data_IF_894699476217
#
_entry.id   IF_894699476217
#
_cell.length_a   1.000
_cell.length_b   1.000
_cell.length_c   1.000
_cell.angle_alpha   90.00
_cell.angle_beta   90.00
_cell.angle_gamma   90.00
#
_symmetry.space_group_name_H-M   'P 1'
#
loop_
_entity.id
_entity.type
_entity.pdbx_description
1 polymer ?
#
# COMPACT_ATOMS: atom_id res chain seq x y z
N UNK A 1 7.33 -8.09 -17.81
CA UNK A 1 6.84 -9.06 -18.93
C UNK A 1 6.39 -8.33 -19.62
N UNK A 2 5.68 -7.20 -20.12
CA UNK A 2 5.15 -6.85 -21.33
C UNK A 2 6.54 -6.62 -22.31
N UNK A 3 7.27 -4.94 -22.19
CA UNK A 3 8.04 -5.43 -22.37
C UNK A 3 8.83 -6.44 -23.34
N UNK A 4 8.89 -7.22 -22.78
CA UNK A 4 10.23 -8.73 -22.79
C UNK A 4 9.27 -8.93 -24.24
N UNK A 5 8.15 -9.91 -23.78
CA UNK A 5 7.42 -10.38 -24.48
C UNK A 5 7.32 -9.75 -26.23
N UNK A 6 7.11 -8.39 -26.15
CA UNK A 6 7.19 -7.72 -27.23
C UNK A 6 8.69 -7.79 -28.40
N UNK A 7 9.55 -7.92 -27.02
CA UNK A 7 11.00 -7.86 -27.51
C UNK A 7 11.47 -9.22 -28.12
N UNK A 8 10.38 -10.57 -27.90
CA UNK A 8 10.52 -11.70 -28.27
C UNK A 8 11.77 -12.46 -27.22
N UNK A 9 11.72 -11.60 -26.45
CA UNK A 9 12.74 -11.84 -25.30
C UNK A 9 12.48 -12.96 -24.19
N UNK A 10 11.99 -14.02 -24.77
CA UNK A 10 11.04 -14.63 -23.75
C UNK A 10 12.29 -15.93 -22.61
N UNK A 11 13.27 -16.10 -23.30
CA UNK A 11 14.20 -16.73 -22.14
C UNK A 11 14.30 -15.62 -21.31
N UNK A 12 14.53 -14.54 -21.01
CA UNK A 12 14.82 -13.92 -19.86
C UNK A 12 13.75 -13.47 -19.09
N UNK A 13 12.81 -13.83 -19.11
CA UNK A 13 11.47 -13.74 -18.44
C UNK A 13 11.53 -15.03 -17.79
N UNK A 14 11.84 -16.14 -18.02
CA UNK A 14 11.63 -17.76 -17.82
C UNK A 14 13.03 -17.69 -16.53
N UNK A 15 14.36 -16.36 -16.80
CA UNK A 15 15.03 -16.48 -15.57
C UNK A 15 15.31 -15.11 -14.73
N UNK A 16 14.03 -14.54 -14.96
CA UNK A 16 13.47 -13.51 -14.01
C UNK A 16 13.31 -14.02 -12.25
N UNK A 17 14.30 -14.54 -11.29
CA UNK A 17 14.06 -15.16 -10.11
C UNK A 17 13.78 -14.19 -9.27
N UNK A 18 13.77 -12.83 -9.58
CA UNK A 18 13.44 -11.68 -8.58
C UNK A 18 12.37 -10.37 -9.01
N UNK A 19 11.59 -10.88 -9.80
CA UNK A 19 10.25 -9.45 -10.07
C UNK A 19 9.02 -9.92 -9.47
N UNK A 20 8.38 -11.15 -8.96
CA UNK A 20 7.63 -11.65 -8.14
C UNK A 20 7.58 -11.12 -6.98
N UNK A 21 6.30 -9.85 -6.71
CA UNK A 21 6.47 -9.46 -4.82
C UNK A 21 4.91 -9.99 -4.65
N UNK A 22 4.64 -11.04 -3.58
CA UNK A 22 3.80 -11.89 -3.06
C UNK A 22 3.28 -10.71 -2.24
N UNK A 23 1.58 -10.35 -2.28
CA UNK A 23 1.03 -9.76 -1.66
C UNK A 23 0.43 -10.57 -0.02
N UNK A 24 0.03 -11.37 -0.09
CA UNK A 24 -0.57 -12.42 1.21
C UNK A 24 0.51 -11.62 1.99
N UNK A 25 -0.45 -11.35 3.18
CA UNK A 25 0.21 -10.82 4.34
C UNK A 25 1.11 -10.17 4.47
N UNK A 26 1.64 -9.29 3.72
CA UNK A 26 2.57 -8.14 3.67
C UNK A 26 1.52 -6.74 4.39
N UNK A 27 2.54 -5.92 4.90
CA UNK A 27 2.46 -4.91 5.52
C UNK A 27 2.16 -3.56 4.65
N UNK A 28 0.90 -3.25 4.66
CA UNK A 28 0.58 -1.80 3.69
C UNK A 28 0.31 -0.37 4.68
N UNK A 29 0.81 0.62 4.26
CA UNK A 29 0.83 1.73 4.87
C UNK A 29 0.60 2.44 3.94
N UNK A 30 -1.29 3.21 4.35
CA UNK A 30 -1.77 4.11 3.88
C UNK A 30 -1.46 5.40 4.52
N UNK A 31 -1.25 6.51 3.74
CA UNK A 31 -1.17 7.72 3.97
C UNK A 31 -2.47 8.72 3.84
N UNK A 32 -2.97 8.90 4.37
CA UNK A 32 -3.75 9.77 3.91
C UNK A 32 -5.74 8.66 3.81
N UNK A 33 -6.64 8.79 4.56
CA UNK A 33 -7.74 8.07 4.65
C UNK A 33 -8.96 8.86 4.18
N UNK A 34 -8.51 9.44 3.43
CA UNK A 34 -9.99 10.30 2.23
C UNK A 34 -10.77 9.11 1.14
N UNK A 35 -11.03 9.70 0.26
CA UNK A 35 -12.30 8.71 -1.05
C UNK A 35 -11.16 7.59 -1.57
N UNK A 36 -10.05 8.17 -1.87
CA UNK A 36 -8.58 7.30 -2.75
C UNK A 36 -8.21 6.33 -1.22
N UNK A 37 -7.76 6.50 -0.03
CA UNK A 37 -7.91 5.41 0.80
C UNK A 37 -8.55 4.44 1.17
N UNK A 38 -9.82 5.11 1.42
CA UNK A 38 -10.85 4.21 1.53
C UNK A 38 -11.73 3.34 0.64
N UNK A 39 -11.11 3.34 -0.28
CA UNK A 39 -11.46 2.81 -1.78
C UNK A 39 -9.81 1.41 -1.97
N UNK A 40 -9.38 2.28 -1.84
CA UNK A 40 -7.96 1.31 -1.48
C UNK A 40 -7.60 -0.04 -0.71
N UNK A 41 -8.19 0.86 0.71
CA UNK A 41 -7.78 -0.66 1.89
C UNK A 41 -9.17 -2.02 1.47
N UNK A 42 -10.27 -1.71 0.72
CA UNK A 42 -10.97 -2.43 0.06
C UNK A 42 -10.56 -3.34 -0.60
N UNK A 43 -9.66 -3.08 -1.53
CA UNK A 43 -9.22 -3.59 -2.46
C UNK A 43 -7.68 -4.88 -1.86
N UNK A 44 -6.98 -3.90 -1.12
CA UNK A 44 -5.64 -4.16 -0.55
C UNK A 44 -6.20 -5.32 0.49
N UNK A 45 -7.63 -5.58 0.97
CA UNK A 45 -8.29 -6.38 2.07
C UNK A 45 -8.28 -7.77 1.05
N UNK A 46 -8.75 -7.92 0.48
CA UNK A 46 -9.28 -8.80 -0.62
C UNK A 46 -7.68 -9.60 -1.22
N UNK A 47 -6.58 -9.31 -0.75
CA UNK A 47 -5.29 -9.55 -1.04
C UNK A 47 -5.04 -10.07 0.19
N UNK A 48 -5.17 -10.09 1.10
CA UNK A 48 -5.35 -10.72 2.74
C UNK A 48 -4.07 -9.65 3.42
N UNK A 49 -4.27 -8.61 3.07
CA UNK A 49 -2.86 -7.89 3.22
C UNK A 49 -2.92 -7.34 4.75
N UNK A 50 -1.90 -6.87 5.34
CA UNK A 50 -2.01 -6.64 7.14
C UNK A 50 -2.33 -4.93 7.20
N UNK A 51 -3.33 -4.01 7.04
CA UNK A 51 -3.47 -2.42 6.30
C UNK A 51 -3.25 -1.76 7.84
N UNK A 52 -2.49 -0.98 7.24
CA UNK A 52 -1.89 0.44 8.68
C UNK A 52 -1.81 1.53 7.74
N UNK A 53 -2.89 2.78 8.57
CA UNK A 53 -3.47 3.66 8.18
C UNK A 53 -3.38 5.03 9.14
N UNK A 54 -2.33 5.92 8.46
CA UNK A 54 -2.01 7.20 9.05
C UNK A 54 -2.81 8.24 8.20
N UNK A 55 -3.49 8.84 9.36
CA UNK A 55 -4.19 10.17 9.19
C UNK A 55 -4.77 10.66 10.00
N UNK A 56 -3.93 12.50 10.82
CA UNK A 56 -3.90 12.86 11.52
C UNK A 56 -5.80 13.30 12.01
N UNK A 57 -6.28 13.36 10.61
CA UNK A 57 -7.54 13.82 10.95
C UNK A 57 -8.61 13.05 10.91
N UNK A 58 -8.66 11.70 11.12
CA UNK A 58 -9.89 10.38 10.67
C UNK A 58 -9.56 9.83 11.98
N UNK A 59 -10.69 9.54 12.67
CA UNK A 59 -10.94 8.67 13.80
C UNK A 59 -10.67 7.60 13.29
N UNK A 60 -9.71 6.79 14.29
CA UNK A 60 -9.18 5.68 15.29
C UNK A 60 -10.73 4.40 14.36
N UNK A 61 -11.84 4.73 14.54
CA UNK A 61 -13.17 4.26 14.91
C UNK A 61 -13.27 3.98 13.10
N UNK A 62 -13.77 5.60 12.19
CA UNK A 62 -13.81 5.14 11.18
C UNK A 62 -12.59 4.09 10.39
N UNK A 63 -11.58 4.06 10.48
CA UNK A 63 -10.11 3.17 9.67
C UNK A 63 -10.56 1.90 10.76
N UNK A 64 -10.57 1.59 11.61
CA UNK A 64 -11.03 0.36 11.89
C UNK A 64 -12.15 -0.53 11.42
N UNK A 65 -13.68 0.53 11.27
CA UNK A 65 -14.69 -0.26 10.19
C UNK A 65 -14.88 -0.44 9.43
N UNK A 66 -12.88 -0.18 8.97
CA UNK A 66 -13.26 -0.50 7.31
C UNK A 66 -11.90 -1.43 7.18
N UNK A 67 -11.66 -2.17 8.44
CA UNK A 67 -10.44 -3.01 8.43
C UNK A 67 -9.13 -2.63 8.54
N UNK A 68 -8.78 -1.64 9.01
CA UNK A 68 -7.94 -0.94 9.02
C UNK A 68 -7.19 -0.94 10.38
N UNK A 69 -5.67 -0.85 10.67
CA UNK A 69 -5.28 -0.36 12.17
C UNK A 69 -4.78 1.02 11.92
N UNK A 70 -5.52 2.20 12.85
CA UNK A 70 -4.86 2.83 12.55
C UNK A 70 -3.69 3.40 13.90
N UNK A 71 -2.65 4.02 12.55
CA UNK A 71 -1.04 4.77 13.53
C UNK A 71 -0.91 5.70 13.64
N UNK A 72 -0.46 6.21 14.52
CA UNK A 72 -0.11 7.67 15.07
C UNK A 72 0.99 8.01 15.29
N UNK A 73 2.16 7.16 14.46
CA UNK A 73 3.86 7.63 14.31
C UNK A 73 3.95 7.15 13.36
N UNK A 74 4.43 7.99 11.97
CA UNK A 74 4.58 7.75 10.74
C UNK A 74 5.75 7.02 10.57
N UNK A 75 6.46 7.59 11.64
CA UNK A 75 8.57 7.15 11.19
C UNK A 75 8.37 5.41 11.53
N UNK A 76 7.98 5.23 12.59
CA UNK A 76 7.78 3.95 13.30
C UNK A 76 6.97 3.45 12.09
N UNK A 77 6.12 3.47 11.92
CA UNK A 77 5.22 2.52 11.18
C UNK A 77 5.91 2.45 9.71
N UNK A 78 6.62 3.15 8.92
CA UNK A 78 7.19 2.75 8.03
C UNK A 78 8.52 2.21 7.83
N UNK A 79 9.39 1.86 9.44
CA UNK A 79 10.16 0.84 9.24
C UNK A 79 9.85 -0.82 9.11
N UNK A 80 8.45 -0.92 9.49
CA UNK A 80 7.80 -2.16 9.20
C UNK A 80 6.59 -2.00 7.89
N UNK A 81 6.59 -1.34 6.92
CA UNK A 81 5.85 -1.20 6.08
C UNK A 81 6.62 -2.08 4.62
N UNK A 82 5.65 -3.04 4.00
CA UNK A 82 6.48 -3.35 2.89
C UNK A 82 6.32 -2.22 1.69
N UNK A 83 5.02 -2.07 1.58
CA UNK A 83 4.43 -1.44 0.47
C UNK A 83 3.59 0.32 1.18
N UNK A 84 3.91 1.56 0.80
CA UNK A 84 3.47 2.45 1.13
C UNK A 84 2.72 3.09 -0.24
N UNK A 85 1.34 3.38 0.28
CA UNK A 85 1.01 4.25 -0.50
C UNK A 85 0.15 6.01 0.00
N UNK A 86 0.73 7.03 -0.69
CA UNK A 86 0.30 7.87 -0.39
C UNK A 86 -1.11 8.65 -1.10
N UNK A 87 -1.92 8.83 -0.31
CA UNK A 87 -3.12 9.12 -0.60
C UNK A 87 -3.80 10.98 -0.04
N UNK A 88 -2.78 11.70 0.00
CA UNK A 88 -2.95 12.56 0.80
C UNK A 88 -2.83 13.91 -0.62
N UNK A 89 -3.90 15.25 -0.08
CA UNK A 89 -3.54 16.13 -0.93
C UNK A 89 -2.04 16.92 -0.57
N UNK A 90 -1.52 17.27 -1.52
CA UNK A 90 -0.24 18.26 -2.00
C UNK A 90 -0.79 19.45 -0.99
N UNK A 91 -0.09 19.99 0.50
CA UNK A 91 -0.27 21.08 1.24
C UNK A 91 0.75 21.77 1.56
N UNK A 92 0.91 22.52 2.11
CA UNK A 92 2.28 23.14 2.95
C UNK A 92 3.03 22.10 3.51
N UNK A 93 2.20 21.74 4.89
CA UNK A 93 1.97 20.89 5.68
C UNK A 93 2.57 19.12 5.16
N UNK A 94 2.44 19.17 3.68
CA UNK A 94 2.70 17.86 3.00
C UNK A 94 3.74 17.50 1.86
N UNK A 95 4.60 18.76 1.91
CA UNK A 95 5.70 19.40 0.76
C UNK A 95 6.98 19.06 1.10
#
# INVERSE_FOLDING_TARGET
YDQSVRNGKFDTIMHMKHQSFELFNKKMLIVGFGRIGKQLIKRCLGFEMNIYVYDPFVDKKIIESCGGKKVDDLDDSLKETDILSLCVPLTKITH
#
